data_IF_748396290225
#
_entry.id   IF_748396290225
#
_cell.length_a   1.000
_cell.length_b   1.000
_cell.length_c   1.000
_cell.angle_alpha   90.00
_cell.angle_beta   90.00
_cell.angle_gamma   90.00
#
_symmetry.space_group_name_H-M   'P 1'
#
loop_
_entity.id
_entity.type
_entity.pdbx_description
1 polymer ?
#
# COMPACT_ATOMS: atom_id res chain seq x y z
N UNK A 1 -9.54 20.42 5.52
CA UNK A 1 -10.57 20.77 4.13
C UNK A 1 -11.94 19.78 4.10
N UNK A 2 -12.52 19.90 5.45
CA UNK A 2 -13.64 18.76 5.08
C UNK A 2 -14.44 19.53 4.75
N UNK A 3 -16.14 19.05 4.70
CA UNK A 3 -17.51 19.86 5.12
C UNK A 3 -17.40 20.38 6.12
N UNK A 4 -17.91 21.38 6.24
CA UNK A 4 -18.70 21.94 7.30
C UNK A 4 -19.84 21.25 7.95
N UNK A 5 -19.32 20.82 9.61
CA UNK A 5 -20.07 20.14 9.93
C UNK A 5 -21.69 20.48 10.52
N UNK A 6 -21.64 21.36 10.32
CA UNK A 6 -23.38 21.79 10.32
C UNK A 6 -23.97 21.81 9.10
N UNK A 7 -23.48 20.94 8.37
CA UNK A 7 -23.93 20.83 6.78
C UNK A 7 -24.33 19.24 6.55
N UNK A 8 -24.00 18.45 7.90
CA UNK A 8 -24.04 17.23 7.97
C UNK A 8 -24.99 16.83 9.15
N UNK A 9 -26.07 15.69 8.44
CA UNK A 9 -27.02 15.43 9.54
C UNK A 9 -26.20 14.39 10.95
N UNK A 10 -27.13 14.78 11.69
CA UNK A 10 -26.89 14.90 13.36
C UNK A 10 -25.97 13.70 13.38
N UNK A 11 -26.56 12.60 12.92
CA UNK A 11 -26.46 11.14 13.27
C UNK A 11 -25.04 10.59 12.35
N UNK A 12 -24.44 11.62 11.27
CA UNK A 12 -23.53 11.30 10.50
C UNK A 12 -22.06 12.17 10.82
N UNK A 13 -22.49 13.10 11.67
CA UNK A 13 -21.72 14.10 12.20
C UNK A 13 -20.00 13.62 13.05
N UNK A 14 -20.40 12.60 13.55
CA UNK A 14 -19.72 12.06 14.34
C UNK A 14 -18.88 10.80 13.17
N UNK A 15 -18.93 11.06 12.21
CA UNK A 15 -17.95 9.81 10.88
C UNK A 15 -17.10 11.55 10.07
N UNK A 16 -17.11 12.58 10.89
CA UNK A 16 -16.25 13.54 10.15
C UNK A 16 -15.07 13.62 11.04
N UNK A 17 -14.07 13.23 10.61
CA UNK A 17 -12.41 13.88 10.71
C UNK A 17 -11.71 13.98 9.84
N UNK A 18 -10.53 14.16 10.74
CA UNK A 18 -9.51 14.38 9.64
C UNK A 18 -7.92 13.78 10.50
N UNK A 19 -7.08 13.05 9.50
CA UNK A 19 -5.99 12.42 10.38
C UNK A 19 -5.31 13.31 10.96
N UNK A 20 -5.12 13.75 11.91
CA UNK A 20 -3.54 14.69 12.64
C UNK A 20 -2.61 14.06 12.97
N UNK A 21 -1.45 14.59 13.29
CA UNK A 21 -0.45 13.85 13.52
C UNK A 21 -0.35 13.91 15.35
N UNK A 22 -0.41 14.91 15.49
CA UNK A 22 -0.41 15.20 17.34
C UNK A 22 -1.47 14.10 17.74
N UNK A 23 -2.95 13.39 17.11
CA UNK A 23 -3.52 12.27 17.69
C UNK A 23 -3.64 11.16 17.69
N UNK A 24 -3.66 11.19 15.67
CA UNK A 24 -3.99 9.85 14.84
C UNK A 24 -2.85 8.70 14.73
N UNK A 25 -1.96 9.49 14.59
CA UNK A 25 -0.92 9.02 14.41
C UNK A 25 0.32 8.07 15.67
N UNK A 26 0.30 8.33 16.99
CA UNK A 26 0.71 7.83 18.10
C UNK A 26 -0.33 6.76 18.72
N UNK A 27 -2.10 7.52 18.20
CA UNK A 27 -2.90 5.46 18.64
C UNK A 27 -2.86 4.32 17.66
N UNK A 28 -2.27 4.66 16.32
CA UNK A 28 -1.89 3.74 15.18
C UNK A 28 -0.49 3.30 15.61
N UNK A 29 0.35 3.95 15.99
CA UNK A 29 1.60 3.26 16.27
C UNK A 29 1.52 2.40 17.77
N UNK A 30 0.66 2.68 18.48
CA UNK A 30 0.37 2.25 19.88
C UNK A 30 -1.03 1.08 20.25
N UNK A 31 -1.39 1.21 18.39
CA UNK A 31 -2.22 -0.43 18.63
C UNK A 31 -1.46 -1.72 17.61
N UNK A 32 -0.26 -0.88 16.75
CA UNK A 32 0.43 -1.89 16.17
C UNK A 32 1.71 -2.69 17.16
N UNK A 33 2.16 -1.38 18.14
CA UNK A 33 2.95 -1.68 19.06
C UNK A 33 2.64 -2.57 20.00
N UNK A 34 0.98 -2.81 20.10
CA UNK A 34 0.50 -3.80 21.37
C UNK A 34 -0.09 -5.02 20.06
N UNK A 35 0.65 -5.43 19.72
CA UNK A 35 0.44 -6.38 18.34
C UNK A 35 -0.75 -6.23 17.16
N UNK A 36 -1.23 -5.21 16.71
CA UNK A 36 -2.70 -4.89 15.84
C UNK A 36 -1.62 -4.81 14.87
N UNK A 37 -2.74 -5.36 13.25
CA UNK A 37 -2.36 -5.44 12.20
C UNK A 37 -2.99 -4.04 11.57
N UNK A 38 -2.53 -3.24 10.32
CA UNK A 38 -3.28 -2.65 9.96
C UNK A 38 -2.63 -2.84 8.42
N UNK A 39 -3.72 -1.70 7.63
CA UNK A 39 -3.62 -2.25 6.29
C UNK A 39 -4.22 -1.16 5.79
N UNK A 40 -2.99 -0.71 4.85
CA UNK A 40 -3.19 0.39 4.44
C UNK A 40 -3.49 0.32 2.43
N UNK A 41 -4.24 1.05 1.41
CA UNK A 41 -4.28 0.58 0.20
C UNK A 41 -4.39 2.25 -0.41
N UNK A 42 -3.70 2.20 -1.65
CA UNK A 42 -3.47 3.71 -2.26
C UNK A 42 -2.62 4.80 -1.36
N UNK A 43 -2.96 5.98 -1.89
CA UNK A 43 -2.85 7.02 -0.34
C UNK A 43 -2.04 6.68 0.60
N UNK A 44 -3.13 5.92 1.49
CA UNK A 44 -3.09 5.78 3.10
C UNK A 44 -1.36 5.29 3.38
N UNK A 45 -0.99 4.73 1.87
CA UNK A 45 0.65 3.85 2.91
C UNK A 45 1.57 4.96 3.35
N UNK A 46 0.74 6.69 2.59
CA UNK A 46 1.76 7.23 3.52
C UNK A 46 2.39 7.15 5.34
N UNK A 47 1.41 6.57 5.97
CA UNK A 47 0.94 5.98 6.88
C UNK A 47 3.03 5.29 7.35
N UNK A 48 3.67 4.79 6.33
CA UNK A 48 4.58 3.91 6.66
C UNK A 48 5.82 4.81 6.83
N UNK A 49 5.45 5.93 5.83
CA UNK A 49 6.92 6.80 6.38
C UNK A 49 6.12 7.89 7.47
N UNK A 50 4.90 8.33 8.09
CA UNK A 50 4.86 9.06 8.99
C UNK A 50 5.37 8.26 10.15
N UNK A 51 5.12 6.76 10.26
CA UNK A 51 5.37 5.71 11.37
C UNK A 51 7.53 5.87 11.15
N UNK A 52 8.01 6.33 10.27
CA UNK A 52 9.34 6.72 10.73
C UNK A 52 9.72 5.04 9.93
N UNK A 53 9.32 4.67 9.04
CA UNK A 53 9.69 3.55 8.44
C UNK A 53 10.55 4.18 7.03
N UNK A 54 11.75 3.84 6.53
CA UNK A 54 12.39 3.71 5.67
C UNK A 54 11.66 3.16 4.29
N UNK A 55 11.04 4.07 4.30
CA UNK A 55 10.30 4.47 2.90
C UNK A 55 10.26 5.32 2.59
N UNK A 56 10.30 5.31 1.00
CA UNK A 56 10.29 6.84 0.69
C UNK A 56 9.43 6.85 -1.05
N UNK A 57 9.27 8.13 -1.72
CA UNK A 57 8.80 7.91 -3.11
C UNK A 57 9.74 7.35 -3.63
N UNK A 58 9.20 6.24 -4.69
CA UNK A 58 10.12 5.71 -6.25
C UNK A 58 9.95 6.23 -7.28
N UNK A 59 8.90 7.19 -7.54
CA UNK A 59 8.67 8.24 -8.72
C UNK A 59 9.52 9.53 -8.51
N UNK A 60 10.51 9.73 -8.31
CA UNK A 60 11.45 10.78 -8.17
C UNK A 60 12.56 10.98 -9.03
N UNK A 61 12.64 12.45 -9.54
CA UNK A 61 13.36 12.76 -10.54
C UNK A 61 15.12 12.51 -9.88
N UNK A 62 16.09 12.04 -10.91
CA UNK A 62 16.61 11.67 -10.95
C UNK A 62 17.74 12.37 -9.48
N UNK A 63 18.04 12.06 -8.53
CA UNK A 63 19.05 13.02 -7.62
C UNK A 63 18.59 14.15 -7.37
N UNK A 64 17.17 13.89 -6.70
CA UNK A 64 16.31 15.02 -6.08
C UNK A 64 15.22 13.65 -5.35
N UNK A 65 14.46 14.23 -4.77
CA UNK A 65 13.31 14.05 -4.01
C UNK A 65 11.76 14.95 -4.21
N UNK A 66 12.04 15.09 -5.56
CA UNK A 66 10.74 15.95 -6.27
C UNK A 66 9.89 14.66 -7.38
N UNK A 67 9.04 14.50 -7.13
CA UNK A 67 8.04 13.62 -7.79
C UNK A 67 8.69 13.85 -9.19
N UNK A 68 8.12 12.85 -10.41
CA UNK A 68 8.47 12.96 -11.46
C UNK A 68 6.99 14.04 -11.80
N UNK A 69 7.33 14.67 -12.79
CA UNK A 69 6.47 16.06 -13.39
C UNK A 69 5.50 14.78 -14.23
N UNK A 70 3.96 15.12 -14.68
CA UNK A 70 2.87 14.18 -15.07
C UNK A 70 3.32 14.14 -16.95
N UNK A 71 4.34 14.97 -17.63
CA UNK A 71 4.57 15.06 -18.74
C UNK A 71 5.56 13.89 -19.14
N UNK A 72 6.41 13.67 -18.02
CA UNK A 72 6.91 12.09 -17.57
C UNK A 72 6.67 11.31 -17.49
N UNK A 73 6.17 11.38 -16.68
CA UNK A 73 5.11 9.60 -15.45
C UNK A 73 3.74 9.98 -15.51
N UNK A 74 2.76 9.32 -16.35
CA UNK A 74 1.25 9.30 -16.29
C UNK A 74 0.33 8.31 -16.18
N UNK A 75 -0.11 7.67 -15.21
CA UNK A 75 -0.88 6.35 -15.39
C UNK A 75 -2.03 6.90 -14.51
N UNK A 76 -3.47 7.24 -15.42
CA UNK A 76 -4.65 7.12 -14.10
C UNK A 76 -5.12 6.49 -14.34
N UNK A 77 -4.77 5.24 -14.06
CA UNK A 77 -6.13 3.81 -14.09
C UNK A 77 -5.22 3.02 -15.32
N UNK A 78 -4.69 1.76 -15.02
CA UNK A 78 -4.61 1.22 -16.09
C UNK A 78 -4.16 -0.67 -14.86
N UNK A 79 -4.26 -0.98 -15.79
CA UNK A 79 -3.84 -2.83 -15.07
C UNK A 79 -2.49 -3.00 -15.18
N UNK A 80 -1.81 -2.90 -14.25
CA UNK A 80 -0.66 -3.49 -14.15
C UNK A 80 -0.03 -4.81 -13.56
N UNK A 81 0.81 -5.59 -14.37
CA UNK A 81 1.62 -6.74 -13.18
C UNK A 81 2.56 -5.92 -12.54
N UNK A 82 2.38 -7.19 -11.21
CA UNK A 82 3.07 -7.18 -10.21
C UNK A 82 3.72 -8.70 -10.02
N UNK A 83 5.25 -8.59 -9.96
CA UNK A 83 5.70 -10.01 -9.01
C UNK A 83 5.95 -9.94 -7.76
N UNK A 84 5.38 -11.16 -6.94
CA UNK A 84 5.37 -11.09 -5.97
C UNK A 84 6.13 -11.90 -4.62
N UNK A 85 6.64 -12.25 -3.94
CA UNK A 85 7.21 -12.51 -3.11
C UNK A 85 6.22 -13.32 -2.10
N UNK A 86 6.27 -14.98 -2.59
CA UNK A 86 5.05 -15.74 -2.30
C UNK A 86 5.00 -16.82 -0.97
N UNK A 87 6.56 -15.68 -0.18
CA UNK A 87 6.48 -16.42 1.27
C UNK A 87 5.78 -15.61 2.10
N UNK A 88 5.38 -14.33 1.81
CA UNK A 88 4.67 -13.49 3.02
C UNK A 88 3.50 -14.03 2.99
N UNK A 89 2.93 -13.96 4.51
CA UNK A 89 1.67 -14.90 4.08
C UNK A 89 0.31 -13.90 3.49
N UNK A 90 0.30 -12.92 3.64
CA UNK A 90 -0.37 -11.94 2.57
C UNK A 90 -0.72 -12.57 1.21
N UNK A 91 0.64 -12.66 0.66
CA UNK A 91 0.37 -13.38 -0.58
C UNK A 91 -0.08 -14.90 -0.87
N UNK A 92 -0.17 -15.50 0.31
CA UNK A 92 -1.03 -16.86 0.20
C UNK A 92 -2.11 -17.37 -0.72
N UNK A 93 -2.13 -17.93 -1.52
CA UNK A 93 -3.07 -18.35 -2.75
C UNK A 93 -2.75 -17.89 -3.84
N UNK A 94 -2.18 -17.11 -3.75
CA UNK A 94 -1.75 -15.91 -5.33
C UNK A 94 -0.65 -16.39 -6.54
N UNK A 95 -1.03 -16.29 -7.28
CA UNK A 95 0.13 -16.65 -8.64
C UNK A 95 1.52 -15.89 -8.20
N UNK A 96 2.44 -16.29 -8.74
CA UNK A 96 3.68 -15.34 -8.79
C UNK A 96 3.94 -14.17 -9.25
N UNK A 97 3.17 -13.98 -10.20
CA UNK A 97 2.28 -12.86 -10.70
C UNK A 97 0.97 -12.59 -10.92
N UNK A 98 0.72 -11.08 -10.55
CA UNK A 98 -0.52 -10.64 -10.60
C UNK A 98 -0.86 -9.92 -11.32
N UNK A 99 -2.24 -9.19 -11.92
CA UNK A 99 -2.92 -7.99 -12.14
C UNK A 99 -2.97 -6.84 -11.22
N UNK A 100 -2.75 -5.87 -10.81
CA UNK A 100 -3.59 -5.22 -10.32
C UNK A 100 -3.58 -3.90 -10.67
N UNK A 101 -5.04 -2.92 -9.74
CA UNK A 101 -5.06 -1.93 -10.69
C UNK A 101 -4.03 -1.08 -10.08
N UNK A 102 -3.77 -0.32 -11.02
CA UNK A 102 -2.84 1.19 -10.85
C UNK A 102 -3.80 2.59 -10.82
N UNK A 103 -4.11 3.27 -9.88
CA UNK A 103 -5.04 4.65 -10.44
C UNK A 103 -3.99 5.56 -9.60
N UNK A 104 -2.85 6.12 -10.30
CA UNK A 104 -2.02 7.35 -9.60
C UNK A 104 -1.14 6.82 -8.25
N UNK A 105 -1.48 5.16 -8.43
CA UNK A 105 -0.82 4.69 -6.92
C UNK A 105 0.36 5.00 -6.53
N UNK A 106 0.89 5.02 -5.04
CA UNK A 106 2.03 5.35 -4.93
C UNK A 106 3.14 4.29 -5.12
N UNK A 107 4.56 4.21 -5.49
CA UNK A 107 5.43 3.40 -5.96
C UNK A 107 6.26 3.40 -4.60
N UNK A 108 6.96 2.34 -4.41
CA UNK A 108 7.38 2.98 -2.94
C UNK A 108 9.00 2.40 -3.44
N UNK A 109 10.12 3.49 -2.73
CA UNK A 109 11.26 3.14 -2.91
C UNK A 109 11.48 2.53 -1.40
N UNK A 110 12.36 1.41 -0.94
CA UNK A 110 12.46 0.71 1.01
C UNK A 110 13.79 0.93 0.77
N UNK A 111 14.14 1.75 1.39
CA UNK A 111 15.69 1.59 2.27
C UNK A 111 15.80 0.12 3.31
N UNK A 112 17.07 0.15 3.10
CA UNK A 112 17.53 -1.35 3.77
C UNK A 112 17.34 -0.97 5.43
N UNK A 113 16.27 -2.11 5.91
CA UNK A 113 16.00 -2.76 7.21
C UNK A 113 15.22 -3.95 6.99
N UNK A 114 15.53 -4.05 8.24
CA UNK A 114 15.47 -5.45 8.82
C UNK A 114 14.03 -5.86 8.82
N UNK A 115 13.26 -4.81 9.22
CA UNK A 115 12.19 -4.66 9.62
C UNK A 115 10.89 -4.20 8.61
N UNK A 116 11.34 -4.50 7.72
CA UNK A 116 10.78 -4.11 6.04
C UNK A 116 10.90 -4.79 4.94
N UNK A 117 9.72 -5.26 4.74
CA UNK A 117 10.03 -6.57 3.42
C UNK A 117 9.15 -5.78 2.23
N UNK A 118 9.64 -6.23 1.23
CA UNK A 118 8.91 -5.54 0.02
C UNK A 118 8.67 -6.82 -0.45
N UNK A 119 7.49 -7.12 -0.87
CA UNK A 119 6.40 -8.27 -0.77
C UNK A 119 5.93 -8.33 -2.46
N UNK A 120 5.77 -7.28 -2.89
CA UNK A 120 5.62 -7.35 -4.40
C UNK A 120 6.12 -6.42 -4.97
N UNK A 121 6.59 -6.22 -6.38
CA UNK A 121 7.40 -5.86 -7.22
C UNK A 121 6.96 -5.32 -8.42
N UNK A 122 7.09 -3.86 -9.60
CA UNK A 122 6.71 -4.01 -10.61
C UNK A 122 8.26 -4.16 -11.66
N UNK A 123 8.01 -4.91 -12.43
CA UNK A 123 8.96 -4.69 -13.77
C UNK A 123 9.26 -3.84 -14.34
N UNK A 124 10.11 -4.06 -15.35
CA UNK A 124 10.41 -3.00 -16.42
C UNK A 124 9.13 -2.48 -17.55
N UNK A 125 7.97 -3.41 -17.53
CA UNK A 125 7.38 -3.30 -19.14
C UNK A 125 5.90 -3.87 -17.79
N UNK A 126 5.25 -3.36 -16.88
CA UNK A 126 4.11 -4.15 -16.19
C UNK A 126 2.71 -3.77 -16.99
N UNK A 127 2.47 -2.84 -17.74
CA UNK A 127 1.17 -2.58 -18.51
C UNK A 127 0.98 -3.74 -18.77
N UNK A 128 -0.34 -4.23 -18.56
CA UNK A 128 -1.38 -5.45 -19.09
C UNK A 128 -2.49 -4.79 -19.78
N UNK A 129 -3.05 -3.40 -19.87
CA UNK A 129 -4.31 -2.84 -20.21
C UNK A 129 -4.27 -1.43 -19.68
N UNK A 130 -4.89 -0.79 -20.78
CA UNK A 130 -4.77 0.32 -20.28
C UNK A 130 -3.86 1.59 -21.23
N UNK A 131 -3.69 2.82 -20.47
CA UNK A 131 -2.32 3.52 -20.80
C UNK A 131 -1.80 3.92 -19.56
N UNK A 132 -0.10 3.30 -19.64
CA UNK A 132 0.91 4.01 -19.42
C UNK A 132 2.05 4.26 -19.99
N UNK A 133 1.58 5.88 -19.38
CA UNK A 133 3.24 6.76 -19.95
C UNK A 133 4.42 6.92 -18.51
N UNK A 134 5.41 6.50 -18.86
CA UNK A 134 6.36 6.61 -18.39
C UNK A 134 6.78 4.99 -17.32
N UNK A 135 5.87 4.16 -18.14
CA UNK A 135 6.05 2.73 -17.35
C UNK A 135 7.20 2.29 -16.21
N UNK A 136 8.53 2.59 -17.32
CA UNK A 136 9.94 2.28 -17.32
C UNK A 136 10.56 2.81 -15.78
N UNK A 137 9.86 3.78 -15.24
CA UNK A 137 10.27 4.43 -14.02
C UNK A 137 9.51 3.65 -12.31
N UNK A 138 8.55 2.73 -12.76
CA UNK A 138 7.85 1.61 -12.44
C UNK A 138 9.30 0.81 -12.03
N UNK A 139 9.97 0.65 -12.76
CA UNK A 139 10.93 -0.33 -12.64
C UNK A 139 11.57 -0.58 -11.06
N UNK A 140 11.34 -1.71 -10.73
CA UNK A 140 12.10 -1.59 -8.95
C UNK A 140 11.41 -1.29 -8.16
N UNK A 141 10.59 -0.63 -8.29
CA UNK A 141 9.54 -0.02 -7.35
C UNK A 141 9.16 -0.99 -7.04
N UNK A 142 8.89 -0.80 -4.98
CA UNK A 142 7.75 -1.80 -4.57
C UNK A 142 6.30 -0.99 -4.37
N UNK A 143 5.52 -2.13 -5.28
CA UNK A 143 4.05 -1.84 -5.01
C UNK A 143 3.63 -2.60 -3.76
N UNK A 144 4.10 -2.96 -2.54
CA UNK A 144 3.67 -3.99 -1.63
C UNK A 144 4.72 -4.32 -0.70
N UNK A 145 4.18 -3.53 0.37
CA UNK A 145 5.26 -3.60 1.57
C UNK A 145 4.53 -4.49 3.01
N UNK A 146 5.09 -5.51 3.47
CA UNK A 146 5.24 -5.90 4.92
C UNK A 146 6.49 -5.10 5.83
N UNK A 147 5.77 -4.65 6.58
CA UNK A 147 6.76 -4.08 8.12
C UNK A 147 6.52 -4.07 9.27
N UNK A 148 7.18 -4.62 10.33
CA UNK A 148 7.06 -5.16 11.26
C UNK A 148 7.30 -3.73 12.09
N UNK A 149 6.58 -3.38 13.28
CA UNK A 149 6.05 -2.23 14.23
C UNK A 149 5.70 -3.20 15.86
N UNK A 150 6.70 -2.62 16.05
CA UNK A 150 6.62 -3.61 17.59
C UNK A 150 5.91 -4.70 17.70
N UNK A 151 5.48 -4.86 17.96
CA UNK A 151 4.63 -6.43 18.10
C UNK A 151 3.53 -6.74 16.64
N UNK A 152 3.58 -5.86 15.88
CA UNK A 152 2.68 -5.84 15.12
C UNK A 152 2.82 -5.39 13.37
N UNK A 153 2.03 -5.96 12.92
CA UNK A 153 2.19 -5.66 11.02
C UNK A 153 1.15 -4.71 10.37
N UNK A 154 2.06 -4.22 9.53
CA UNK A 154 1.81 -2.83 8.63
C UNK A 154 2.02 -3.72 7.21
N UNK A 155 0.83 -4.19 6.70
CA UNK A 155 0.90 -4.05 4.95
C UNK A 155 0.48 -3.12 4.24
N UNK A 156 1.20 -2.60 3.58
CA UNK A 156 1.31 -1.29 2.95
C UNK A 156 0.98 -2.06 1.15
N UNK A 157 -0.09 -1.57 0.76
CA UNK A 157 -0.45 -1.66 -0.34
C UNK A 157 -0.62 -0.30 -1.02
N UNK A 158 0.33 0.21 -2.76
CA UNK A 158 0.38 0.96 -3.22
C UNK A 158 -1.13 1.07 -4.24
N UNK A 159 -0.92 -0.53 -4.64
CA UNK A 159 -2.01 -0.55 -5.89
C UNK A 159 -3.53 -0.60 -5.17
N UNK A 160 -4.49 -0.01 -5.86
CA UNK A 160 -5.78 -0.35 -5.73
C UNK A 160 -6.30 -1.88 -5.40
N UNK A 161 -6.10 -2.31 -4.70
CA UNK A 161 -6.24 -3.93 -4.53
C UNK A 161 -7.99 -4.25 -4.00
N UNK A 162 -8.89 -2.92 -3.81
CA UNK A 162 -10.48 -3.20 -3.36
C UNK A 162 -11.06 -2.39 -4.36
N UNK A 163 -10.18 -1.71 -5.68
CA UNK A 163 -11.03 -0.76 -6.28
C UNK A 163 -12.39 -0.72 -6.55
N UNK A 164 -13.25 -0.14 -6.46
CA UNK A 164 -14.58 -0.34 -6.27
C UNK A 164 -15.26 -1.53 -6.40
N UNK A 165 -14.79 -2.68 -5.41
CA UNK A 165 -15.20 -3.92 -5.43
C UNK A 165 -14.68 -4.32 -6.86
N UNK A 166 -14.08 -4.33 -7.80
CA UNK A 166 -13.66 -5.21 -9.26
C UNK A 166 -12.64 -5.60 -9.16
N UNK A 167 -11.57 -5.57 -8.40
CA UNK A 167 -10.25 -6.20 -8.49
C UNK A 167 -10.55 -7.51 -7.74
N UNK A 168 -11.17 -8.10 -8.37
CA UNK A 168 -11.44 -9.72 -7.64
C UNK A 168 -10.11 -10.73 -7.65
N UNK A 169 -8.69 -10.50 -8.61
CA UNK A 169 -7.77 -11.30 -8.84
C UNK A 169 -6.46 -10.71 -7.66
N UNK A 170 -7.38 -9.35 -6.47
CA UNK A 170 -6.04 -8.68 -5.58
C UNK A 170 -6.98 -8.68 -4.37
N UNK A 171 -8.18 -9.33 -4.22
CA UNK A 171 -9.01 -9.37 -3.02
C UNK A 171 -8.55 -10.37 -2.05
N UNK A 172 -7.93 -11.73 -2.68
CA UNK A 172 -7.00 -12.39 -1.68
C UNK A 172 -5.98 -11.70 -0.58
N UNK A 173 -5.60 -10.42 -1.26
CA UNK A 173 -4.40 -9.99 -0.25
C UNK A 173 -4.75 -8.99 0.72
N UNK A 174 -6.02 -8.77 0.53
CA UNK A 174 -6.95 -7.95 1.55
C UNK A 174 -7.37 -8.44 2.52
N UNK A 175 -8.12 -9.93 1.72
CA UNK A 175 -8.38 -10.70 3.33
C UNK A 175 -7.51 -11.42 4.09
N UNK A 176 -6.66 -12.30 3.23
CA UNK A 176 -5.74 -12.66 4.02
C UNK A 176 -4.49 -11.75 4.90
N UNK A 177 -4.76 -10.27 4.46
CA UNK A 177 -3.97 -9.09 5.42
C UNK A 177 -5.48 -8.81 6.79
N UNK A 178 -6.75 -9.44 6.50
CA UNK A 178 -7.45 -9.35 7.57
C UNK A 178 -7.40 -10.33 8.70
N UNK A 179 -7.21 -11.54 8.18
CA UNK A 179 -7.39 -13.14 8.77
C UNK A 179 -5.67 -13.33 9.20
N UNK A 180 -4.79 -12.54 8.77
CA UNK A 180 -3.56 -12.40 9.37
C UNK A 180 -3.49 -12.43 11.52
N UNK A 181 -4.29 -11.80 11.87
CA UNK A 181 -4.03 -11.69 13.35
C UNK A 181 -4.64 -12.81 13.89
N UNK A 182 -5.32 -13.65 12.87
CA UNK A 182 -5.75 -15.02 13.41
C UNK A 182 -5.15 -16.47 13.11
N UNK A 183 -3.96 -15.92 11.93
CA UNK A 183 -3.35 -17.05 11.88
C UNK A 183 -2.54 -17.84 12.33
N UNK A 184 -2.25 -19.12 12.46
CA UNK A 184 -1.44 -19.54 13.49
C UNK A 184 0.01 -20.70 11.94
N UNK A 185 1.04 -20.52 12.42
CA UNK A 185 1.96 -21.44 11.67
C UNK A 185 1.61 -22.73 12.19
N UNK A 186 1.82 -22.65 10.54
CA UNK A 186 1.48 -24.40 10.71
C UNK A 186 2.35 -25.48 9.60
N UNK A 187 3.09 -26.83 9.76
CA UNK A 187 3.30 -27.79 9.17
C UNK A 187 2.47 -28.31 7.85
N UNK A 188 2.29 -28.11 6.79
CA UNK A 188 1.15 -28.61 6.01
C UNK A 188 1.97 -29.97 5.89
N UNK A 189 1.14 -31.54 6.12
CA UNK A 189 1.55 -32.65 5.96
C UNK A 189 1.16 -33.62 4.80
#
# INVERSE_FOLDING_TARGET
>A
GGPDPASIPAEYRDRLGALSEERTLPALRDFLERGGTIITIGSSGALAAQLGLPVGDHLVQPGTDEHLPEDEYFIPGSILEVQLDRSSPVTRGLAEQIDVMFNRSPVYRVGSAQNVKVVGRYGPQPLRSGWAWGQEHLDGGAAIIEADVGRGTLFVFGPEIAFRGQTHGTFPLLFNGIYYPSAEETTLR
#
